data_IF_397809626805
#
_entry.id   IF_397809626805
#
_cell.length_a   1.000
_cell.length_b   1.000
_cell.length_c   1.000
_cell.angle_alpha   90.00
_cell.angle_beta   90.00
_cell.angle_gamma   90.00
#
_symmetry.space_group_name_H-M   'P 1'
#
loop_
_entity.id
_entity.type
_entity.pdbx_description
1 polymer ?
#
# COMPACT_ATOMS: atom_id res chain seq x y z
N UNK A 1 -14.68 -26.11 -15.92
CA UNK A 1 -14.04 -24.81 -15.84
C UNK A 1 -14.54 -24.50 -14.45
N UNK A 2 -13.71 -24.40 -13.27
CA UNK A 2 -13.82 -23.76 -12.05
C UNK A 2 -13.85 -22.64 -12.13
N UNK A 3 -14.94 -21.99 -11.35
CA UNK A 3 -15.00 -20.61 -11.15
C UNK A 3 -13.48 -20.18 -9.89
N UNK A 4 -12.77 -19.55 -10.58
CA UNK A 4 -11.37 -19.07 -9.45
C UNK A 4 -12.71 -17.84 -8.55
N UNK A 5 -12.73 -18.18 -7.23
CA UNK A 5 -13.51 -16.93 -6.35
C UNK A 5 -12.77 -16.30 -5.82
N UNK A 6 -11.88 -15.31 -6.45
CA UNK A 6 -11.37 -14.38 -5.97
C UNK A 6 -11.29 -13.30 -4.31
N UNK A 7 -12.25 -13.84 -3.68
CA UNK A 7 -12.32 -13.11 -2.26
C UNK A 7 -10.69 -12.97 -1.52
N UNK A 8 -10.98 -11.64 -0.83
CA UNK A 8 -10.12 -10.88 0.17
C UNK A 8 -8.82 -10.73 -0.27
N UNK A 9 -8.83 -10.29 -1.53
CA UNK A 9 -6.76 -9.64 -2.43
C UNK A 9 -7.34 -8.63 -1.90
N UNK A 10 -5.97 -7.72 -1.86
CA UNK A 10 -5.88 -6.60 -2.11
C UNK A 10 -4.62 -6.61 -2.87
N UNK A 11 -4.84 -5.70 -4.40
CA UNK A 11 -4.09 -5.41 -5.00
C UNK A 11 -3.58 -3.86 -5.14
N UNK A 12 -2.50 -3.43 -5.16
CA UNK A 12 -1.74 -2.02 -5.35
C UNK A 12 -0.87 -2.13 -6.31
N UNK A 13 -1.18 -1.38 -7.80
CA UNK A 13 -0.51 -0.96 -8.82
C UNK A 13 0.32 0.34 -8.38
N UNK A 14 1.69 0.33 -9.43
CA UNK A 14 2.27 1.60 -8.57
C UNK A 14 1.86 2.74 -9.62
N UNK A 15 1.34 2.37 -11.22
CA UNK A 15 0.31 3.04 -11.82
C UNK A 15 -0.71 2.29 -12.38
N UNK A 16 -1.63 3.61 -12.07
CA UNK A 16 -2.88 3.28 -13.39
C UNK A 16 -2.88 3.17 -15.00
N UNK A 17 -3.60 2.45 -15.36
CA UNK A 17 -3.40 2.16 -17.02
C UNK A 17 -3.13 3.34 -17.40
N UNK A 18 -2.18 3.52 -18.96
CA UNK A 18 -1.55 4.51 -19.92
C UNK A 18 -0.78 5.46 -18.68
N UNK A 19 -0.59 5.04 -17.28
CA UNK A 19 0.63 6.54 -17.14
C UNK A 19 1.71 5.04 -16.56
N UNK A 20 2.72 5.88 -16.46
CA UNK A 20 4.18 5.62 -16.36
C UNK A 20 4.50 5.71 -14.95
N UNK A 21 5.16 4.02 -14.67
CA UNK A 21 5.86 3.96 -12.87
C UNK A 21 7.12 4.74 -13.15
N UNK A 22 7.20 5.81 -12.58
CA UNK A 22 8.34 6.09 -12.24
C UNK A 22 9.43 5.57 -11.71
N UNK A 23 10.39 5.69 -12.05
CA UNK A 23 11.73 5.10 -11.18
C UNK A 23 12.71 6.06 -11.16
N UNK A 24 13.67 6.13 -9.90
CA UNK A 24 14.99 6.76 -10.06
C UNK A 24 16.15 6.04 -10.17
N UNK A 25 17.11 5.67 -11.25
CA UNK A 25 17.99 5.08 -11.65
C UNK A 25 18.83 4.35 -9.80
N UNK A 26 19.09 5.66 -8.96
CA UNK A 26 19.52 5.51 -7.71
C UNK A 26 18.70 5.23 -6.59
N UNK A 27 17.82 5.84 -6.45
CA UNK A 27 16.67 5.40 -5.12
C UNK A 27 15.23 4.59 -5.77
N UNK A 28 15.47 3.81 -6.67
CA UNK A 28 14.21 3.23 -7.34
C UNK A 28 13.11 3.70 -7.23
N UNK A 29 11.78 2.52 -7.86
CA UNK A 29 10.48 3.29 -7.71
C UNK A 29 9.79 4.12 -6.69
N UNK A 30 9.17 5.31 -7.10
CA UNK A 30 8.61 5.84 -6.22
C UNK A 30 7.66 5.76 -5.30
N UNK A 31 7.00 4.38 -5.79
CA UNK A 31 5.78 4.04 -5.48
C UNK A 31 6.58 3.11 -4.16
N UNK A 32 7.40 2.30 -4.50
CA UNK A 32 8.06 1.54 -3.30
C UNK A 32 8.77 2.44 -2.48
N UNK A 33 9.51 3.93 -2.86
CA UNK A 33 10.00 4.17 -2.19
C UNK A 33 8.75 4.93 -0.60
N UNK A 34 7.90 5.07 -1.36
CA UNK A 34 6.74 6.02 -1.05
C UNK A 34 6.12 4.44 0.62
N UNK A 35 6.59 3.34 -0.21
CA UNK A 35 5.44 2.44 0.11
C UNK A 35 5.85 2.10 1.78
N UNK A 36 7.57 1.40 1.60
CA UNK A 36 8.63 1.57 2.71
C UNK A 36 8.50 2.78 3.48
N UNK A 37 9.10 3.71 3.43
CA UNK A 37 8.54 4.93 3.91
C UNK A 37 7.22 5.25 4.83
N UNK A 38 6.05 4.87 4.23
CA UNK A 38 4.62 4.82 5.40
C UNK A 38 4.50 3.90 5.71
N UNK A 39 4.93 2.05 5.40
CA UNK A 39 4.93 0.93 5.71
C UNK A 39 5.58 1.68 7.67
N UNK A 40 7.00 1.58 7.33
CA UNK A 40 7.78 2.16 8.43
C UNK A 40 7.78 3.10 9.40
N UNK A 41 6.67 3.89 9.10
CA UNK A 41 6.17 5.00 9.83
C UNK A 41 4.73 4.63 10.62
N UNK A 42 4.08 3.80 9.91
CA UNK A 42 2.69 3.56 10.16
C UNK A 42 2.08 2.53 10.26
N UNK A 43 2.91 1.16 10.30
CA UNK A 43 2.26 0.07 10.22
C UNK A 43 1.40 -0.20 11.37
N UNK A 44 2.10 0.09 12.22
CA UNK A 44 2.01 -0.25 13.38
C UNK A 44 0.14 0.19 14.23
N UNK A 45 -0.39 1.88 13.69
CA UNK A 45 -1.36 2.28 13.92
C UNK A 45 -2.17 2.33 13.10
N UNK A 46 -1.95 2.04 11.72
CA UNK A 46 -3.01 2.34 10.62
C UNK A 46 -3.23 1.24 10.19
N UNK A 47 -4.47 0.74 9.36
CA UNK A 47 -4.98 -0.08 8.48
C UNK A 47 -4.34 0.28 7.51
N UNK A 48 -3.50 -0.99 6.10
CA UNK A 48 -3.44 -0.69 4.93
C UNK A 48 -3.91 0.14 4.10
N UNK A 49 -5.48 0.61 4.10
CA UNK A 49 -6.08 1.59 3.20
C UNK A 49 -5.40 2.87 3.71
N UNK A 50 -5.70 2.76 5.21
CA UNK A 50 -5.38 4.49 5.33
C UNK A 50 -3.25 4.59 5.04
N UNK A 51 -2.75 3.54 5.19
CA UNK A 51 -1.19 3.47 4.04
C UNK A 51 -1.27 3.37 3.23
N UNK A 52 -2.17 3.37 2.11
CA UNK A 52 -2.02 3.43 1.10
C UNK A 52 -2.60 4.70 0.30
N UNK A 53 -3.27 5.46 1.18
CA UNK A 53 -3.55 6.54 1.21
C UNK A 53 -2.47 8.17 0.99
N UNK A 54 -1.67 7.56 2.32
CA UNK A 54 -0.45 8.17 2.39
C UNK A 54 0.87 7.49 1.06
N UNK A 55 0.63 6.68 0.48
CA UNK A 55 1.55 5.91 0.02
C UNK A 55 1.24 7.07 -1.29
N UNK A 56 0.04 7.40 -2.24
CA UNK A 56 -0.69 7.70 -3.01
C UNK A 56 -0.35 9.54 -2.91
N UNK A 57 -0.51 10.15 -1.59
CA UNK A 57 -0.06 11.21 -1.29
C UNK A 57 1.45 11.59 -1.83
N UNK A 58 2.39 10.50 -0.92
CA UNK A 58 3.63 10.80 -1.24
C UNK A 58 4.58 10.71 -2.38
N UNK A 59 3.78 9.46 -3.37
CA UNK A 59 4.09 9.88 -4.93
C UNK A 59 3.94 10.71 -5.58
N UNK A 60 2.37 11.28 -5.35
CA UNK A 60 2.08 12.69 -6.33
C UNK A 60 3.40 13.77 -5.56
N UNK A 61 3.71 13.94 -4.10
CA UNK A 61 4.64 14.93 -3.78
C UNK A 61 5.87 14.55 -4.36
N UNK A 62 6.91 13.45 -4.38
CA UNK A 62 7.37 12.94 -5.17
C UNK A 62 7.64 13.34 -6.57
N UNK A 63 6.65 12.83 -7.30
CA UNK A 63 6.53 13.45 -8.33
C UNK A 63 7.21 15.25 -8.46
N UNK A 64 6.20 16.18 -7.75
CA UNK A 64 6.11 17.02 -7.58
C UNK A 64 7.22 17.91 -7.22
N UNK A 65 7.89 17.76 -6.39
CA UNK A 65 9.24 17.84 -5.92
C UNK A 65 10.47 17.74 -6.79
N UNK A 66 9.94 16.64 -8.27
CA UNK A 66 11.17 16.36 -9.29
C UNK A 66 11.15 17.16 -10.24
N UNK A 67 9.56 18.09 -10.45
CA UNK A 67 9.38 18.54 -11.45
C UNK A 67 8.99 17.81 -12.87
N UNK A 68 8.36 16.65 -12.32
CA UNK A 68 7.83 15.64 -13.11
C UNK A 68 6.39 15.78 -13.93
N UNK A 69 6.70 16.49 -15.24
CA UNK A 69 5.62 16.58 -16.19
C UNK A 69 4.24 15.48 -16.29
N UNK A 70 4.69 14.57 -15.90
CA UNK A 70 3.62 13.46 -16.13
C UNK A 70 3.45 12.89 -14.78
N UNK A 71 2.79 13.46 -13.77
CA UNK A 71 2.14 12.24 -12.58
C UNK A 71 2.78 11.06 -12.51
N UNK A 72 2.33 10.39 -11.55
CA UNK A 72 2.13 9.35 -10.90
C UNK A 72 0.74 9.13 -10.31
N UNK A 73 0.08 7.90 -11.21
CA UNK A 73 -1.49 7.72 -10.11
C UNK A 73 -1.29 6.37 -9.32
N UNK A 74 -0.60 6.23 -7.72
CA UNK A 74 -1.38 5.08 -7.56
C UNK A 74 -2.65 4.36 -7.70
N UNK A 75 -2.87 3.26 -7.67
CA UNK A 75 -4.01 2.33 -7.59
C UNK A 75 -4.50 1.15 -6.72
N UNK A 76 -5.26 1.16 -5.85
CA UNK A 76 -5.65 0.23 -5.31
C UNK A 76 -6.84 -0.16 -5.31
N UNK A 77 -6.71 -2.01 -5.38
CA UNK A 77 -7.87 -2.48 -5.83
C UNK A 77 -8.15 -4.04 -4.97
N UNK A 78 -9.21 -4.16 -4.47
CA UNK A 78 -9.28 -4.68 -3.46
C UNK A 78 -10.90 -5.93 -3.64
N UNK A 79 -10.77 -7.10 -3.22
CA UNK A 79 -12.10 -7.92 -3.03
C UNK A 79 -12.38 -8.27 -1.58
N UNK A 80 -11.67 -6.98 -0.69
CA UNK A 80 -12.04 -7.60 0.31
C UNK A 80 -14.01 -6.99 1.29
N UNK A 81 -14.64 -7.96 0.72
CA UNK A 81 -15.90 -8.06 0.68
C UNK A 81 -16.50 -8.69 2.93
N UNK A 82 -15.67 -9.16 3.55
CA UNK A 82 -15.95 -9.25 5.11
C UNK A 82 -14.93 -8.17 5.61
N UNK A 83 -13.60 -8.31 5.53
CA UNK A 83 -12.45 -7.07 5.94
C UNK A 83 -12.96 -5.72 6.04
N UNK A 84 -13.44 -4.71 6.87
CA UNK A 84 -13.16 -3.38 7.14
C UNK A 84 -12.04 -2.87 7.29
N UNK A 85 -11.55 -3.94 7.85
CA UNK A 85 -10.37 -3.03 7.81
C UNK A 85 -8.69 -4.30 8.00
N UNK A 86 -7.86 -3.88 7.14
CA UNK A 86 -6.75 -5.23 7.54
C UNK A 86 -5.06 -4.15 8.27
N UNK A 87 -5.09 -5.01 9.49
CA UNK A 87 -4.07 -4.43 10.04
C UNK A 87 -2.45 -5.30 9.73
N UNK A 88 -1.47 -5.12 10.18
CA UNK A 88 -0.57 -6.12 10.37
C UNK A 88 0.10 -5.99 11.66
N UNK A 89 -0.11 -6.07 12.26
CA UNK A 89 0.48 -5.82 13.89
C UNK A 89 2.11 -6.10 14.02
N UNK A 90 3.01 -5.34 13.61
CA UNK A 90 4.52 -5.70 13.66
C UNK A 90 4.63 -5.66 14.72
N UNK A 91 5.56 -6.96 15.52
CA UNK A 91 6.18 -6.91 16.35
C UNK A 91 5.40 -7.94 17.58
N UNK A 92 3.89 -7.95 17.36
CA UNK A 92 3.14 -8.42 17.88
C UNK A 92 3.05 -10.26 18.27
N UNK A 93 3.60 -10.85 19.61
CA UNK A 93 3.53 -11.62 19.61
C UNK A 93 2.34 -12.38 20.71
N UNK A 94 1.58 -13.01 19.45
CA UNK A 94 0.19 -13.76 20.06
C UNK A 94 0.17 -14.88 20.87
N UNK A 95 1.20 -14.72 21.68
CA UNK A 95 1.83 -16.16 22.50
C UNK A 95 1.31 -15.61 24.16
N UNK A 96 0.37 -14.55 24.33
CA UNK A 96 -0.35 -14.84 25.46
C UNK A 96 -1.99 -15.31 25.19
N UNK A 97 -1.50 -16.89 24.96
CA UNK A 97 -3.09 -16.92 25.17
C UNK A 97 -4.39 -16.34 25.78
N UNK A 98 -5.58 -16.34 25.05
CA UNK A 98 -6.44 -15.93 25.58
C UNK A 98 -7.17 -17.20 26.58
N UNK A 99 -6.56 -17.05 27.67
CA UNK A 99 -6.57 -17.77 29.15
C UNK A 99 -6.80 -16.57 30.12
N UNK A 100 -7.09 -15.44 29.88
CA UNK A 100 -7.37 -14.42 31.20
C UNK A 100 -8.67 -13.63 30.77
N UNK A 101 -9.89 -13.86 30.64
CA UNK A 101 -10.92 -12.81 30.89
C UNK A 101 -12.19 -13.95 30.66
#
# INVERSE_FOLDING_TARGET
MERLNYDDLLVVKSSMESFISKRHCVYGSLMIRALVSSMYKHACHHDLYTIFKQVQTKVRKLCLDRNLDSGQLVVVWDTLTHMRKLYLFPGFNGSKRADDS
#
